data_IF_566975098990
#
_entry.id   IF_566975098990
#
_cell.length_a   1.000
_cell.length_b   1.000
_cell.length_c   1.000
_cell.angle_alpha   90.00
_cell.angle_beta   90.00
_cell.angle_gamma   90.00
#
_symmetry.space_group_name_H-M   'P 1'
#
loop_
_entity.id
_entity.type
_entity.pdbx_description
1 polymer ?
#
# COMPACT_ATOMS: atom_id res chain seq x y z
N UNK A 1 -59.78 20.14 47.49
CA UNK A 1 -60.42 19.53 48.77
C UNK A 1 -61.06 18.22 48.42
N UNK A 2 -61.09 17.03 49.41
CA UNK A 2 -60.13 16.76 50.25
C UNK A 2 -59.35 15.14 50.34
N UNK A 3 -58.63 14.62 50.92
CA UNK A 3 -57.78 15.34 52.39
C UNK A 3 -57.27 13.51 52.49
N UNK A 4 -55.71 13.63 52.31
CA UNK A 4 -55.00 13.88 54.16
C UNK A 4 -55.83 12.75 55.33
N UNK A 5 -54.65 12.46 55.71
CA UNK A 5 -54.32 11.90 56.94
C UNK A 5 -53.11 10.93 57.36
N UNK A 6 -52.29 11.77 57.88
CA UNK A 6 -50.74 11.19 58.84
C UNK A 6 -51.26 11.18 59.65
N UNK A 7 -50.69 9.88 60.32
CA UNK A 7 -50.12 9.92 62.31
C UNK A 7 -48.47 9.22 62.54
N UNK A 8 -47.92 10.32 63.18
CA UNK A 8 -46.62 10.12 63.68
C UNK A 8 -46.95 9.49 65.16
N UNK A 9 -46.42 8.80 65.49
CA UNK A 9 -45.52 8.60 66.84
C UNK A 9 -44.72 7.44 67.61
N UNK A 10 -43.62 7.86 67.93
CA UNK A 10 -42.28 7.20 68.30
C UNK A 10 -42.67 6.36 70.03
N UNK A 11 -42.17 5.52 70.47
CA UNK A 11 -41.29 5.02 71.64
C UNK A 11 -40.79 3.57 71.55
N UNK A 12 -38.84 3.97 71.86
CA UNK A 12 -38.04 3.32 72.58
C UNK A 12 -38.13 1.88 73.67
N UNK A 13 -37.71 0.99 73.76
CA UNK A 13 -36.25 0.56 73.49
C UNK A 13 -36.00 -0.91 73.75
N UNK A 14 -34.66 -1.38 73.75
CA UNK A 14 -33.73 -2.06 74.03
C UNK A 14 -33.69 -3.80 73.72
N UNK A 15 -32.70 -4.10 73.40
CA UNK A 15 -32.02 -5.52 73.63
C UNK A 15 -30.48 -6.00 72.61
N UNK A 16 -29.95 -5.10 72.49
CA UNK A 16 -28.82 -6.16 71.94
C UNK A 16 -28.14 -7.36 73.27
N UNK A 17 -27.46 -8.75 72.52
CA UNK A 17 -26.78 -8.57 71.70
C UNK A 17 -26.49 -10.38 70.95
N UNK A 18 -26.12 -10.52 69.90
CA UNK A 18 -25.19 -11.55 69.86
C UNK A 18 -24.30 -11.54 68.38
N UNK A 19 -23.18 -11.61 68.69
CA UNK A 19 -22.20 -11.55 66.92
C UNK A 19 -22.40 -12.83 66.67
N UNK A 20 -22.89 -12.84 65.44
CA UNK A 20 -22.29 -13.32 64.16
C UNK A 20 -21.53 -12.79 63.28
N UNK A 21 -20.06 -12.63 63.05
CA UNK A 21 -19.64 -12.11 61.78
C UNK A 21 -19.94 -13.00 60.42
N UNK A 22 -20.84 -12.42 59.34
CA UNK A 22 -20.81 -13.09 58.33
C UNK A 22 -19.95 -11.84 57.48
N UNK A 23 -18.59 -12.80 56.90
CA UNK A 23 -17.52 -12.08 56.00
C UNK A 23 -18.53 -11.84 54.51
N UNK A 24 -18.02 -10.94 54.09
CA UNK A 24 -18.64 -10.55 53.00
C UNK A 24 -17.23 -11.12 52.06
N UNK A 25 -17.45 -12.26 51.65
CA UNK A 25 -16.82 -12.52 50.22
C UNK A 25 -17.04 -11.31 49.17
N UNK A 26 -16.31 -10.41 49.03
CA UNK A 26 -16.13 -9.58 47.90
C UNK A 26 -15.54 -10.61 46.72
N UNK A 27 -17.10 -10.93 45.84
CA UNK A 27 -16.33 -11.31 44.06
C UNK A 27 -15.90 -10.05 43.48
N UNK A 28 -14.52 -10.27 43.82
CA UNK A 28 -14.29 -9.59 42.51
C UNK A 28 -13.88 -10.55 41.33
N UNK A 29 -14.61 -9.64 39.89
CA UNK A 29 -14.32 -10.10 39.03
C UNK A 29 -13.02 -9.64 38.14
N UNK A 30 -12.10 -10.87 38.20
CA UNK A 30 -10.83 -10.50 37.48
C UNK A 30 -11.32 -10.32 36.09
N UNK A 31 -11.21 -9.19 35.50
CA UNK A 31 -11.20 -9.64 34.02
C UNK A 31 -9.59 -9.85 33.37
N UNK A 32 -9.65 -11.10 33.02
CA UNK A 32 -8.48 -11.54 32.45
C UNK A 32 -8.01 -10.55 31.21
N UNK A 33 -7.39 -9.34 31.06
CA UNK A 33 -7.10 -8.71 29.66
C UNK A 33 -6.34 -10.41 29.49
N UNK A 34 -6.69 -10.71 28.21
CA UNK A 34 -5.41 -11.29 27.32
C UNK A 34 -5.01 -10.53 26.36
N UNK A 35 -3.31 -10.04 27.06
CA UNK A 35 -2.52 -9.34 26.27
C UNK A 35 -2.26 -10.25 25.40
N UNK A 36 -2.46 -10.96 24.34
CA UNK A 36 -1.68 -10.99 23.02
C UNK A 36 -0.46 -10.35 22.64
N UNK A 37 0.37 -10.83 23.39
CA UNK A 37 1.64 -10.47 22.78
C UNK A 37 2.40 -11.52 21.84
N UNK A 38 2.54 -10.24 20.63
CA UNK A 38 3.15 -10.97 19.55
C UNK A 38 4.51 -10.75 20.16
N UNK A 39 5.27 -12.08 20.40
CA UNK A 39 6.73 -12.32 20.25
C UNK A 39 7.23 -11.81 19.00
N UNK A 40 8.07 -10.60 18.88
CA UNK A 40 8.72 -10.29 17.70
C UNK A 40 10.21 -10.93 17.89
N UNK A 41 9.91 -11.98 16.96
CA UNK A 41 11.45 -12.32 17.58
C UNK A 41 12.65 -11.78 16.19
N UNK A 42 13.33 -10.66 17.59
CA UNK A 42 14.36 -9.95 17.04
C UNK A 42 15.59 -11.08 16.29
N UNK A 43 15.27 -11.30 14.97
CA UNK A 43 16.57 -11.59 14.41
C UNK A 43 17.59 -10.22 13.85
N UNK A 44 18.70 -10.65 14.00
CA UNK A 44 20.20 -9.53 13.79
C UNK A 44 19.46 -8.59 12.76
N UNK A 45 19.57 -7.19 13.36
CA UNK A 45 19.26 -6.49 12.58
C UNK A 45 18.29 -5.61 11.88
N UNK A 46 16.74 -6.03 12.24
CA UNK A 46 15.54 -5.41 11.98
C UNK A 46 14.24 -5.80 12.22
N UNK A 47 13.22 -5.48 11.63
CA UNK A 47 11.56 -5.42 12.41
C UNK A 47 10.97 -6.03 11.37
N UNK A 48 10.31 -7.50 11.79
CA UNK A 48 9.36 -7.80 10.76
C UNK A 48 8.01 -7.20 11.07
N UNK A 49 6.96 -6.62 9.76
CA UNK A 49 5.82 -6.85 9.89
C UNK A 49 4.69 -7.42 9.26
N UNK A 50 3.72 -8.04 9.44
CA UNK A 50 3.14 -9.25 8.57
C UNK A 50 2.15 -8.31 7.82
N UNK A 51 2.44 -8.40 6.02
CA UNK A 51 1.24 -7.91 5.82
C UNK A 51 0.01 -8.47 5.50
N UNK A 52 -1.06 -8.22 4.68
CA UNK A 52 -2.34 -8.96 4.19
C UNK A 52 -2.57 -8.61 3.18
N UNK A 53 -2.98 -9.16 1.84
CA UNK A 53 -3.84 -8.98 0.95
C UNK A 53 -4.80 -9.40 0.41
N UNK A 54 -5.81 -8.58 0.20
CA UNK A 54 -7.25 -8.96 0.28
C UNK A 54 -8.18 -9.48 -1.56
N UNK A 55 -7.60 -8.78 -1.95
CA UNK A 55 -8.40 -9.24 -3.45
C UNK A 55 -7.70 -9.69 -4.76
N UNK A 56 -7.82 -10.24 -5.22
CA UNK A 56 -7.51 -10.54 -7.07
C UNK A 56 -8.45 -10.00 -8.15
N UNK A 57 -7.82 -9.31 -9.49
CA UNK A 57 -8.82 -8.80 -10.25
C UNK A 57 -9.81 -10.45 -11.41
N UNK A 58 -10.07 -11.47 -10.63
CA UNK A 58 -10.73 -12.39 -10.83
C UNK A 58 -11.65 -12.54 -9.93
N UNK A 59 -12.81 -12.52 -10.94
CA UNK A 59 -14.24 -12.86 -10.12
C UNK A 59 -14.24 -14.83 -9.69
N UNK A 60 -15.41 -14.71 -9.07
CA UNK A 60 -15.67 -16.28 -8.45
C UNK A 60 -15.51 -17.18 -9.54
N UNK A 61 -15.73 -17.20 -10.76
CA UNK A 61 -15.83 -17.79 -12.03
C UNK A 61 -14.44 -17.98 -12.71
N UNK A 62 -13.44 -17.48 -12.29
CA UNK A 62 -12.24 -17.20 -12.53
C UNK A 62 -11.94 -16.49 -13.92
N UNK A 63 -13.03 -15.75 -14.05
CA UNK A 63 -13.08 -14.31 -15.22
C UNK A 63 -12.31 -13.31 -14.67
N UNK A 64 -11.58 -12.98 -15.25
CA UNK A 64 -10.73 -11.23 -15.47
C UNK A 64 -11.88 -10.20 -15.29
N UNK A 65 -11.92 -9.54 -14.38
CA UNK A 65 -12.54 -8.28 -14.10
C UNK A 65 -11.79 -6.77 -14.97
N UNK A 66 -12.44 -6.69 -15.95
CA UNK A 66 -11.31 -6.17 -16.92
C UNK A 66 -11.83 -4.19 -16.55
N UNK A 67 -12.88 -3.66 -16.27
CA UNK A 67 -13.01 -2.62 -15.74
C UNK A 67 -12.16 -2.80 -14.71
N UNK A 68 -12.07 -3.19 -13.35
CA UNK A 68 -11.22 -3.06 -12.59
C UNK A 68 -9.79 -3.15 -13.01
N UNK A 69 -9.38 -3.49 -13.74
CA UNK A 69 -8.46 -3.27 -14.60
C UNK A 69 -7.41 -2.29 -15.13
N UNK A 70 -8.35 -1.74 -16.02
CA UNK A 70 -8.32 -0.49 -16.65
C UNK A 70 -8.32 0.57 -15.60
N UNK A 71 -9.24 0.56 -14.51
CA UNK A 71 -9.14 1.59 -13.90
C UNK A 71 -7.59 1.55 -13.04
N UNK A 72 -7.55 0.33 -12.59
CA UNK A 72 -6.15 0.02 -12.04
C UNK A 72 -4.77 0.86 -12.76
N UNK A 73 -5.18 0.22 -13.78
CA UNK A 73 -4.02 1.19 -15.18
C UNK A 73 -3.82 2.54 -15.09
N UNK A 74 -5.23 3.22 -15.25
CA UNK A 74 -5.30 4.53 -15.16
C UNK A 74 -4.67 5.51 -13.91
N UNK A 75 -5.08 4.59 -12.62
CA UNK A 75 -4.79 4.95 -11.34
C UNK A 75 -2.88 4.84 -10.91
N UNK A 76 -2.26 4.06 -11.68
CA UNK A 76 -1.12 3.77 -11.36
C UNK A 76 -0.31 5.05 -12.38
N UNK A 77 -0.51 5.08 -13.10
CA UNK A 77 -0.28 6.13 -14.47
C UNK A 77 -0.45 7.81 -14.37
N UNK A 78 -1.42 7.69 -13.07
CA UNK A 78 -1.53 9.66 -12.57
C UNK A 78 -1.44 9.26 -11.55
N UNK A 79 -0.63 8.26 -10.65
CA UNK A 79 -0.15 8.72 -9.13
C UNK A 79 1.44 8.45 -10.04
N UNK A 80 1.71 7.94 -10.82
CA UNK A 80 3.39 8.41 -11.44
C UNK A 80 3.21 9.93 -11.74
N UNK A 81 2.17 10.24 -12.75
CA UNK A 81 2.42 11.69 -13.02
C UNK A 81 1.88 12.61 -11.87
N UNK A 82 1.64 12.44 -11.09
CA UNK A 82 1.51 13.16 -9.57
C UNK A 82 2.82 13.00 -8.99
N UNK A 83 3.60 12.14 -8.74
CA UNK A 83 4.65 12.37 -8.13
C UNK A 83 5.89 12.72 -8.77
N UNK A 84 5.58 12.97 -10.43
CA UNK A 84 6.95 13.89 -11.38
C UNK A 84 6.45 15.60 -11.14
N UNK A 85 4.82 15.56 -10.80
CA UNK A 85 4.49 16.75 -10.81
C UNK A 85 5.40 17.77 -9.41
N UNK A 86 4.80 16.79 -8.20
CA UNK A 86 5.93 16.46 -6.60
C UNK A 86 6.95 16.71 -6.88
N UNK A 87 7.91 15.91 -7.82
CA UNK A 87 9.34 16.30 -8.15
C UNK A 87 9.47 17.52 -8.89
N UNK A 88 9.07 17.91 -9.85
CA UNK A 88 9.26 19.27 -9.85
C UNK A 88 9.06 20.35 -9.45
N UNK A 89 8.10 20.55 -8.62
CA UNK A 89 7.69 21.43 -7.43
C UNK A 89 8.90 21.55 -6.06
N UNK A 90 9.01 20.47 -6.26
CA UNK A 90 10.02 19.94 -4.76
C UNK A 90 11.74 20.05 -5.11
N UNK A 91 12.28 19.97 -6.09
CA UNK A 91 13.43 20.21 -6.83
C UNK A 91 13.67 20.97 -7.61
N UNK A 92 12.76 21.74 -8.39
CA UNK A 92 12.93 22.79 -9.35
C UNK A 92 13.33 22.38 -10.91
N UNK A 93 13.72 21.09 -10.63
CA UNK A 93 14.05 20.73 -12.30
C UNK A 93 13.06 18.96 -12.38
N UNK A 94 12.98 19.59 -13.85
CA UNK A 94 12.41 18.41 -14.38
C UNK A 94 12.88 16.68 -14.20
N UNK A 95 11.90 15.85 -13.98
CA UNK A 95 12.46 14.27 -13.95
C UNK A 95 12.79 13.95 -14.75
N UNK A 96 13.80 12.62 -15.49
CA UNK A 96 14.27 12.61 -16.85
C UNK A 96 13.16 11.61 -17.66
N UNK A 97 12.55 11.24 -16.42
CA UNK A 97 10.89 10.16 -17.07
C UNK A 97 10.09 11.32 -17.36
N UNK A 98 9.70 12.88 -17.47
CA UNK A 98 9.08 13.40 -17.58
C UNK A 98 9.29 13.97 -19.14
N UNK A 99 8.86 12.86 -20.30
CA UNK A 99 9.19 13.47 -21.56
C UNK A 99 7.67 14.35 -21.96
N UNK A 100 7.09 14.56 -21.57
CA UNK A 100 6.22 15.24 -22.13
C UNK A 100 4.55 14.69 -22.25
N UNK A 101 4.70 13.38 -22.76
CA UNK A 101 4.07 12.24 -22.62
C UNK A 101 3.05 11.77 -21.68
N UNK A 102 2.01 12.67 -21.49
CA UNK A 102 1.63 12.51 -20.17
C UNK A 102 0.21 12.52 -20.24
N UNK A 103 -0.71 11.57 -20.20
CA UNK A 103 -2.17 11.80 -20.43
C UNK A 103 -2.56 13.24 -20.27
N UNK A 104 -3.61 13.68 -20.77
CA UNK A 104 -4.12 14.65 -20.66
C UNK A 104 -4.98 14.89 -19.63
N UNK A 105 -5.34 15.95 -18.54
CA UNK A 105 -5.99 15.70 -17.59
C UNK A 105 -7.39 15.90 -18.28
N UNK A 106 -8.25 14.56 -18.34
CA UNK A 106 -10.06 15.09 -18.72
C UNK A 106 -10.35 16.12 -17.64
N UNK A 107 -10.99 17.12 -17.67
CA UNK A 107 -11.91 17.84 -17.31
C UNK A 107 -13.13 17.01 -16.81
N UNK A 108 -13.27 16.91 -16.04
CA UNK A 108 -13.89 16.14 -15.51
C UNK A 108 -14.97 15.18 -16.52
N UNK A 109 -14.63 13.16 -15.74
CA UNK A 109 -15.58 12.39 -15.70
C UNK A 109 -16.18 11.77 -14.58
N UNK A 110 -17.69 12.03 -14.65
CA UNK A 110 -17.84 11.31 -13.83
C UNK A 110 -18.33 9.73 -13.75
N UNK A 111 -17.39 9.18 -13.59
CA UNK A 111 -17.55 7.39 -13.43
C UNK A 111 -18.69 6.95 -12.42
N UNK A 112 -19.48 6.48 -12.52
CA UNK A 112 -20.91 5.94 -11.79
C UNK A 112 -20.34 4.97 -10.32
N UNK A 113 -20.46 5.33 -9.66
CA UNK A 113 -19.90 4.50 -8.32
C UNK A 113 -20.38 3.28 -8.52
N UNK A 114 -19.49 2.66 -8.72
CA UNK A 114 -19.17 0.81 -8.52
C UNK A 114 -18.34 0.48 -7.71
N UNK A 115 -18.13 -0.26 -6.86
CA UNK A 115 -17.52 -1.12 -5.78
C UNK A 115 -16.03 -1.38 -6.23
N UNK A 116 -15.55 -0.47 -5.37
CA UNK A 116 -13.79 -0.15 -6.41
C UNK A 116 -13.01 -1.23 -5.49
N UNK A 117 -13.17 -2.52 -5.99
CA UNK A 117 -12.02 -3.28 -5.36
C UNK A 117 -10.50 -3.35 -6.24
N UNK A 118 -9.72 -2.45 -5.61
CA UNK A 118 -8.58 -2.11 -6.18
C UNK A 118 -7.37 -2.84 -5.64
N UNK A 119 -6.97 -4.04 -6.84
CA UNK A 119 -5.94 -5.12 -6.91
C UNK A 119 -5.32 -5.55 -5.59
N UNK A 120 -4.07 -5.87 -5.24
CA UNK A 120 -4.13 -6.55 -3.90
C UNK A 120 -2.92 -4.84 -3.52
N UNK A 121 -3.81 -4.97 -2.01
CA UNK A 121 -3.19 -3.61 -1.28
C UNK A 121 -2.74 -4.42 -0.06
N UNK A 122 -1.45 -3.78 0.32
CA UNK A 122 -0.52 -4.49 1.30
C UNK A 122 -0.13 -3.78 2.57
N UNK A 123 -1.28 -4.07 3.45
CA UNK A 123 -1.31 -3.40 4.68
C UNK A 123 -0.78 -3.86 5.66
N UNK A 124 -0.83 -2.82 6.36
CA UNK A 124 0.22 -3.70 7.62
C UNK A 124 -0.39 -2.46 9.23
N UNK A 125 0.15 -2.79 10.33
CA UNK A 125 -0.15 -1.99 11.75
C UNK A 125 0.67 -0.88 11.43
N UNK A 126 0.26 0.45 11.85
CA UNK A 126 1.03 1.56 12.72
C UNK A 126 0.46 2.12 14.05
N UNK A 127 1.09 3.01 14.81
CA UNK A 127 0.44 3.77 15.54
C UNK A 127 1.28 5.13 15.17
N UNK A 128 -0.25 5.87 15.99
CA UNK A 128 0.25 7.15 15.65
C UNK A 128 -0.49 8.14 17.05
N UNK A 129 0.44 9.08 17.49
CA UNK A 129 0.29 9.71 18.45
C UNK A 129 1.18 9.53 19.88
N UNK A 130 0.54 10.76 20.90
CA UNK A 130 0.73 10.55 22.63
C UNK A 130 -0.68 10.61 22.96
N UNK A 131 -1.31 10.02 23.64
CA UNK A 131 -0.99 8.45 23.83
C UNK A 131 -1.07 8.12 22.15
N UNK A 132 -0.73 7.01 22.22
CA UNK A 132 -0.49 5.94 20.74
C UNK A 132 -1.93 5.41 20.55
N UNK A 133 -1.81 5.68 19.13
CA UNK A 133 -3.62 5.14 18.60
C UNK A 133 -3.47 4.11 17.40
N UNK A 134 -3.60 3.21 17.46
CA UNK A 134 -3.61 2.06 16.52
C UNK A 134 -4.39 2.51 14.84
N UNK A 135 -3.75 2.14 13.79
CA UNK A 135 -4.03 2.13 12.61
C UNK A 135 -3.64 1.17 11.96
N UNK A 136 -4.69 0.63 10.34
CA UNK A 136 -4.12 0.17 9.58
C UNK A 136 -3.33 0.79 8.20
N UNK A 137 -2.69 0.74 7.53
CA UNK A 137 -2.31 1.95 5.96
C UNK A 137 -1.82 0.26 4.99
N UNK A 138 -1.75 0.90 4.24
CA UNK A 138 -1.29 0.29 2.85
C UNK A 138 0.24 0.94 2.77
N UNK A 139 1.45 0.24 2.79
CA UNK A 139 2.19 0.05 2.41
C UNK A 139 2.94 0.96 0.51
N UNK A 140 2.83 1.75 0.53
CA UNK A 140 3.05 2.26 -0.86
C UNK A 140 4.98 2.84 -1.74
N UNK A 141 5.28 1.78 -2.12
CA UNK A 141 6.97 2.30 -2.55
C UNK A 141 7.04 3.82 -3.82
N UNK A 142 5.95 3.01 -4.70
CA UNK A 142 4.80 4.38 -5.53
C UNK A 142 4.80 5.79 -5.31
N UNK A 143 4.38 6.08 -3.86
CA UNK A 143 4.27 7.11 -2.96
C UNK A 143 5.08 7.96 -2.25
N UNK A 144 4.68 8.87 -1.40
CA UNK A 144 5.68 9.52 -0.72
C UNK A 144 5.27 9.70 0.53
N UNK A 145 3.65 10.10 0.38
CA UNK A 145 3.14 10.52 1.94
C UNK A 145 2.32 9.67 2.80
N UNK A 146 2.11 10.18 4.08
CA UNK A 146 1.57 9.53 5.23
C UNK A 146 0.14 10.56 5.45
N UNK A 147 -1.18 9.56 5.05
CA UNK A 147 -3.14 10.16 5.38
C UNK A 147 -3.27 9.28 6.77
N UNK A 148 -4.42 9.56 6.78
CA UNK A 148 -5.06 9.27 7.78
C UNK A 148 -6.69 9.98 7.88
N UNK A 149 -7.40 9.30 7.82
CA UNK A 149 -9.00 9.96 7.80
C UNK A 149 -9.35 10.77 9.05
N UNK A 150 -9.54 11.79 8.82
CA UNK A 150 -9.76 12.56 10.36
C UNK A 150 -11.04 12.73 11.01
N UNK A 151 -10.97 13.23 12.10
CA UNK A 151 -12.00 13.36 12.60
C UNK A 151 -13.41 14.35 12.43
N UNK A 152 -12.90 15.14 11.49
CA UNK A 152 -13.80 16.08 10.40
C UNK A 152 -14.04 15.23 9.16
N UNK A 153 -14.17 14.34 9.04
CA UNK A 153 -14.12 13.22 7.73
C UNK A 153 -15.61 12.82 8.15
N UNK A 154 -16.56 12.87 7.42
CA UNK A 154 -18.24 12.31 7.88
C UNK A 154 -18.20 11.15 6.99
N UNK A 155 -19.22 10.97 6.07
CA UNK A 155 -20.11 9.44 5.50
C UNK A 155 -18.74 8.74 5.13
N UNK A 156 -17.90 9.13 4.13
CA UNK A 156 -16.54 8.30 3.21
C UNK A 156 -15.64 7.41 3.77
N UNK A 157 -15.71 8.51 5.34
CA UNK A 157 -14.90 7.68 6.59
C UNK A 157 -15.51 6.45 7.58
N UNK A 158 -16.37 6.57 7.04
CA UNK A 158 -17.21 5.21 8.22
C UNK A 158 -16.50 4.12 7.78
N UNK A 159 -16.10 3.54 9.08
CA UNK A 159 -15.72 2.19 9.71
C UNK A 159 -14.35 2.20 9.55
N UNK A 160 -13.78 3.20 8.97
CA UNK A 160 -11.72 3.64 9.63
C UNK A 160 -11.99 4.04 10.86
N UNK A 161 -10.81 3.55 11.18
CA UNK A 161 -10.19 4.27 12.27
C UNK A 161 -9.95 5.96 12.13
N UNK A 162 -10.75 6.91 12.98
CA UNK A 162 -10.12 7.81 12.50
C UNK A 162 -8.70 8.44 13.41
N UNK A 163 -8.26 9.59 12.57
CA UNK A 163 -6.88 10.47 13.40
C UNK A 163 -7.80 11.76 13.69
N UNK A 164 -7.54 12.03 15.48
CA UNK A 164 -7.69 12.79 16.27
C UNK A 164 -6.41 13.51 16.98
N UNK A 165 -5.63 14.50 15.98
CA UNK A 165 -4.51 14.97 16.30
C UNK A 165 -4.76 16.01 17.68
N UNK A 166 -5.81 16.45 18.12
CA UNK A 166 -6.38 17.11 19.11
C UNK A 166 -6.62 15.89 20.62
N UNK A 167 -6.13 15.12 20.28
CA UNK A 167 -5.95 14.00 21.46
C UNK A 167 -4.90 13.39 21.70
N UNK A 168 -3.68 13.52 20.62
CA UNK A 168 -2.33 13.48 20.90
C UNK A 168 -1.54 15.01 21.40
N UNK A 169 -1.06 14.41 22.42
CA UNK A 169 -0.13 15.52 23.06
C UNK A 169 0.83 16.01 22.99
N UNK A 170 1.66 15.16 21.75
CA UNK A 170 2.62 16.00 20.97
C UNK A 170 2.17 16.26 19.26
N UNK A 171 1.25 16.08 18.69
CA UNK A 171 0.88 16.72 17.92
C UNK A 171 1.22 18.25 17.75
N UNK A 172 1.35 18.52 16.24
CA UNK A 172 1.55 19.99 16.41
C UNK A 172 0.71 20.63 14.69
N UNK A 173 -0.30 21.44 14.45
CA UNK A 173 -0.66 21.66 13.43
C UNK A 173 0.66 22.42 12.38
N UNK A 174 0.63 22.21 11.20
CA UNK A 174 1.47 22.97 10.15
C UNK A 174 0.65 23.77 9.41
N UNK A 175 -0.55 24.26 9.94
CA UNK A 175 -1.35 24.87 8.99
C UNK A 175 -1.63 24.46 7.27
N UNK A 176 -0.43 24.01 6.77
CA UNK A 176 -0.20 23.60 5.53
C UNK A 176 -1.37 22.71 5.42
N UNK A 177 -2.01 23.22 4.28
CA UNK A 177 -3.49 22.51 3.26
C UNK A 177 -2.69 21.54 2.44
N UNK A 178 -3.39 19.76 2.05
CA UNK A 178 -3.15 19.44 0.98
C UNK A 178 -4.56 18.61 0.12
N UNK A 179 -4.03 18.62 -0.90
CA UNK A 179 -4.81 17.86 -1.69
C UNK A 179 -3.93 16.50 -3.13
N UNK A 180 -4.67 15.29 -2.38
CA UNK A 180 -3.81 14.27 -3.54
C UNK A 180 -5.51 13.82 -4.22
N UNK A 181 -4.93 13.69 -5.56
CA UNK A 181 -6.30 13.50 -6.72
C UNK A 181 -5.52 12.26 -7.56
N UNK A 182 -6.20 11.15 -7.81
CA UNK A 182 -5.95 9.85 -7.81
C UNK A 182 -6.66 9.82 -9.08
N UNK A 183 -6.49 8.90 -10.14
CA UNK A 183 -6.65 8.52 -11.29
C UNK A 183 -8.07 8.03 -11.50
N UNK A 184 -8.68 7.15 -10.58
CA UNK A 184 -9.79 7.12 -10.67
C UNK A 184 -11.13 8.13 -10.29
N UNK A 185 -10.54 8.89 -10.10
CA UNK A 185 -11.09 10.30 -9.49
C UNK A 185 -11.25 10.17 -7.88
N UNK A 186 -10.68 9.25 -7.25
CA UNK A 186 -10.38 9.60 -5.90
C UNK A 186 -9.71 10.49 -5.40
N UNK A 187 -10.06 11.07 -4.23
CA UNK A 187 -9.37 11.87 -3.56
C UNK A 187 -9.02 12.18 -2.41
N UNK A 188 -7.93 12.86 -1.84
CA UNK A 188 -7.79 13.08 -0.43
C UNK A 188 -7.79 14.46 -0.14
N UNK A 189 -8.35 15.47 0.69
CA UNK A 189 -8.11 16.74 1.21
C UNK A 189 -8.24 16.69 2.64
N UNK A 190 -7.19 17.65 3.24
CA UNK A 190 -6.81 17.58 4.37
C UNK A 190 -5.90 18.91 5.35
N UNK A 191 -5.23 19.07 5.98
CA UNK A 191 -4.64 19.67 6.67
C UNK A 191 -3.18 18.49 7.68
N UNK A 192 -2.05 19.59 7.21
CA UNK A 192 -0.94 18.21 7.61
C UNK A 192 -0.26 18.55 8.80
N UNK A 193 -0.16 17.66 10.00
CA UNK A 193 0.15 17.76 10.97
C UNK A 193 1.90 16.71 11.39
N UNK A 194 2.27 17.42 12.34
CA UNK A 194 3.23 16.37 12.45
C UNK A 194 2.95 15.83 13.90
N UNK A 195 3.32 14.61 13.73
CA UNK A 195 3.21 13.72 14.86
C UNK A 195 4.19 12.82 15.31
N UNK A 196 4.09 11.81 15.96
CA UNK A 196 4.93 10.88 16.50
C UNK A 196 4.22 9.69 15.45
N UNK A 197 4.70 9.22 15.21
CA UNK A 197 4.20 7.78 14.38
C UNK A 197 5.30 6.23 14.59
N UNK A 198 5.06 5.74 14.76
CA UNK A 198 5.45 4.18 15.26
C UNK A 198 5.01 3.16 14.32
N UNK A 199 5.86 2.12 14.02
CA UNK A 199 5.80 0.57 12.85
C UNK A 199 6.62 -0.13 13.75
N UNK A 200 5.83 -1.08 14.03
CA UNK A 200 6.93 -2.43 14.36
C UNK A 200 7.55 -1.94 16.00
N UNK A 201 7.45 -1.26 16.67
CA UNK A 201 8.10 -0.70 17.58
C UNK A 201 9.11 0.56 17.03
N UNK A 202 9.56 0.55 16.12
CA UNK A 202 10.58 1.93 15.36
C UNK A 202 9.66 3.16 15.81
N UNK A 203 10.23 3.90 15.91
CA UNK A 203 9.03 5.40 16.44
C UNK A 203 10.56 6.61 15.30
N UNK A 204 9.30 7.17 14.44
CA UNK A 204 9.75 8.38 13.88
C UNK A 204 8.95 9.85 14.17
N UNK A 205 9.86 10.53 15.12
CA UNK A 205 9.05 11.67 16.10
C UNK A 205 8.90 13.23 14.89
N UNK A 206 8.02 14.29 15.06
CA UNK A 206 7.47 15.02 13.99
C UNK A 206 7.56 14.67 12.82
N UNK A 207 6.99 13.05 12.71
CA UNK A 207 6.55 12.90 11.29
C UNK A 207 5.43 13.73 10.64
N UNK A 208 5.71 13.77 9.47
CA UNK A 208 4.57 14.62 8.44
C UNK A 208 3.15 13.54 8.21
N UNK A 209 1.87 13.79 8.88
CA UNK A 209 0.66 13.46 9.32
C UNK A 209 0.11 13.70 8.47
N UNK A 210 -0.71 13.92 7.16
CA UNK A 210 -1.91 14.08 6.75
C UNK A 210 -3.24 14.07 7.77
N UNK A 211 -3.82 14.88 8.39
CA UNK A 211 -5.02 14.45 8.39
C UNK A 211 -6.31 15.06 7.50
N UNK A 212 -7.26 13.93 7.08
CA UNK A 212 -7.75 14.30 6.43
C UNK A 212 -8.93 14.39 6.53
N UNK A 213 -9.73 15.51 5.95
CA UNK A 213 -10.50 15.77 6.32
C UNK A 213 -12.01 15.42 4.98
N UNK A 214 -11.89 15.27 4.50
CA UNK A 214 -12.53 14.76 3.15
C UNK A 214 -11.45 13.40 2.37
N UNK A 215 -12.31 12.32 2.38
CA UNK A 215 -11.85 10.95 1.06
C UNK A 215 -13.12 11.19 0.49
N UNK A 216 -12.77 10.89 -0.79
CA UNK A 216 -13.82 10.42 -1.78
C UNK A 216 -13.98 8.99 -1.68
N UNK A 217 -15.29 8.42 -1.82
CA UNK A 217 -16.00 6.89 -2.40
C UNK A 217 -14.79 6.32 -2.79
N UNK A 218 -13.92 6.17 -3.40
CA UNK A 218 -12.59 5.28 -4.22
C UNK A 218 -12.18 4.82 -2.58
N UNK A 219 -12.27 5.79 -1.22
CA UNK A 219 -11.49 5.57 -0.08
C UNK A 219 -12.37 5.16 1.22
N UNK A 220 -13.80 4.98 0.61
CA UNK A 220 -14.60 4.21 1.73
C UNK A 220 -14.08 2.63 2.20
N UNK A 221 -14.52 2.38 3.39
CA UNK A 221 -14.40 0.88 3.61
C UNK A 221 -13.89 0.00 2.76
N UNK A 222 -15.09 -0.21 2.29
CA UNK A 222 -15.69 -1.24 1.38
C UNK A 222 -14.51 -1.54 0.23
N UNK A 223 -14.05 -0.08 -0.46
CA UNK A 223 -13.29 -0.12 -1.41
C UNK A 223 -11.93 -0.17 -1.35
N UNK A 224 -11.32 0.56 -0.16
CA UNK A 224 -10.12 0.63 0.55
C UNK A 224 -9.85 0.28 1.83
N UNK A 225 -10.26 -1.51 1.98
CA UNK A 225 -10.09 -1.47 3.14
C UNK A 225 -8.92 -0.72 4.40
N UNK A 226 -7.97 -0.52 4.08
CA UNK A 226 -7.23 0.06 5.42
C UNK A 226 -7.49 1.17 5.44
N UNK A 227 -7.20 1.66 6.60
CA UNK A 227 -7.52 3.59 6.99
C UNK A 227 -6.65 4.64 6.34
N UNK A 228 -5.61 4.13 5.83
CA UNK A 228 -4.77 5.24 5.26
C UNK A 228 -3.77 4.29 4.32
N UNK A 229 -2.82 5.44 4.04
CA UNK A 229 -1.99 4.70 2.97
C UNK A 229 -0.81 5.65 3.47
N UNK A 230 0.58 5.25 3.75
CA UNK A 230 1.56 5.44 3.98
C UNK A 230 2.96 5.31 3.25
N UNK A 231 3.13 6.43 2.45
CA UNK A 231 4.29 6.48 1.48
C UNK A 231 5.85 5.73 1.23
N UNK A 232 6.05 5.16 1.13
CA UNK A 232 7.48 4.32 0.92
C UNK A 232 8.85 4.95 0.09
N UNK A 233 8.27 5.92 -0.56
CA UNK A 233 9.27 6.43 -2.23
C UNK A 233 10.41 7.53 -1.24
N UNK A 234 10.60 8.57 -1.87
CA UNK A 234 11.55 9.23 -1.72
C UNK A 234 10.54 10.43 -1.51
N UNK A 235 11.52 11.99 -0.62
CA UNK A 235 10.59 12.97 -0.22
C UNK A 235 10.31 13.91 -1.26
N UNK A 236 11.58 13.74 -3.14
CA UNK A 236 11.54 14.69 -4.09
C UNK A 236 9.51 14.16 -4.41
N UNK A 237 9.37 13.21 -4.31
CA UNK A 237 7.64 12.94 -4.81
C UNK A 237 6.41 13.15 -3.78
N UNK A 238 6.95 13.75 -2.96
CA UNK A 238 6.05 13.94 -1.21
C UNK A 238 5.22 15.01 -1.69
N UNK A 239 3.74 14.93 -2.02
CA UNK A 239 3.25 16.13 -2.23
C UNK A 239 3.51 17.25 -0.62
N UNK A 240 3.09 16.87 0.04
CA UNK A 240 3.57 17.35 1.28
C UNK A 240 4.75 18.43 1.15
N UNK A 241 6.00 17.66 0.40
CA UNK A 241 7.09 18.56 0.72
C UNK A 241 7.70 18.04 2.02
N UNK A 242 7.80 16.58 2.32
CA UNK A 242 8.20 16.43 3.70
C UNK A 242 8.63 14.94 3.47
N UNK A 243 10.20 15.53 4.52
CA UNK A 243 10.73 13.62 4.79
C UNK A 243 9.08 12.24 4.88
N UNK A 244 9.57 11.15 4.06
CA UNK A 244 8.83 10.40 4.62
C UNK A 244 9.22 9.71 5.28
N UNK A 245 8.19 8.29 6.11
CA UNK A 245 8.85 7.72 7.18
C UNK A 245 9.72 7.04 7.45
N UNK A 246 9.74 5.80 6.53
CA UNK A 246 11.22 5.58 6.40
C UNK A 246 12.73 6.36 6.37
N UNK A 247 12.37 7.09 6.10
CA UNK A 247 13.84 8.12 5.76
C UNK A 247 13.77 8.99 6.96
N UNK A 248 12.35 9.39 8.00
CA UNK A 248 12.94 10.08 9.32
C UNK A 248 13.20 8.70 9.81
N UNK A 249 12.98 7.65 10.01
CA UNK A 249 13.96 6.57 10.92
C UNK A 249 15.54 6.79 10.22
N UNK A 250 15.58 6.48 9.55
CA UNK A 250 16.65 6.60 8.53
C UNK A 250 17.99 7.84 9.27
N UNK A 251 17.53 9.06 8.83
CA UNK A 251 18.18 10.24 8.96
C UNK A 251 18.26 10.40 11.19
N UNK A 252 17.52 9.65 11.27
CA UNK A 252 17.01 9.72 12.93
C UNK A 252 18.09 8.74 13.75
N UNK A 253 18.82 8.03 12.55
CA UNK A 253 19.32 6.67 13.61
C UNK A 253 18.56 5.65 14.21
N UNK A 254 17.44 5.22 13.77
CA UNK A 254 16.73 4.98 14.85
C UNK A 254 16.51 3.21 14.29
N UNK A 255 17.27 3.24 12.80
CA UNK A 255 17.11 1.88 12.10
C UNK A 255 18.48 1.51 11.90
N UNK A 256 18.46 0.06 12.03
CA UNK A 256 19.63 -0.91 12.23
C UNK A 256 20.87 -0.46 11.09
N UNK A 257 20.33 -0.76 9.95
CA UNK A 257 20.67 -0.40 8.30
C UNK A 257 19.39 0.55 7.52
N UNK A 258 20.14 1.30 6.60
CA UNK A 258 19.07 2.04 5.76
C UNK A 258 18.82 1.51 4.96
N UNK A 259 17.65 0.61 5.04
CA UNK A 259 17.24 -0.14 4.06
C UNK A 259 15.99 -1.20 4.66
N UNK A 260 14.95 -1.15 3.95
CA UNK A 260 13.80 -2.39 4.06
C UNK A 260 13.60 -3.32 3.24
N UNK A 261 13.25 -4.78 3.61
CA UNK A 261 13.00 -6.01 2.67
C UNK A 261 11.37 -6.17 2.50
N UNK A 262 10.89 -6.70 1.56
CA UNK A 262 9.70 -6.99 1.10
C UNK A 262 9.48 -8.23 0.54
N UNK A 263 8.40 -8.85 1.17
CA UNK A 263 8.02 -10.29 0.20
C UNK A 263 6.55 -10.26 0.32
N UNK A 264 6.27 -10.37 -0.81
CA UNK A 264 4.22 -9.93 -0.88
C UNK A 264 4.44 -11.77 -1.68
N UNK A 265 2.90 -12.24 -0.93
CA UNK A 265 2.47 -13.52 -1.36
C UNK A 265 0.95 -13.24 -0.31
N UNK A 266 0.27 -14.07 -1.17
CA UNK A 266 -0.93 -14.77 -0.47
C UNK A 266 -1.01 -15.23 1.05
N UNK A 267 0.13 -15.33 1.33
CA UNK A 267 0.12 -16.05 2.83
C UNK A 267 1.47 -15.83 3.33
N UNK A 268 1.87 -15.18 4.63
CA UNK A 268 3.22 -14.75 5.22
C UNK A 268 4.20 -13.64 4.11
N UNK A 269 3.07 -12.49 3.71
CA UNK A 269 3.81 -11.35 3.15
C UNK A 269 4.55 -10.85 4.53
N UNK A 270 5.92 -10.17 4.06
CA UNK A 270 6.38 -9.33 5.25
C UNK A 270 6.65 -7.82 4.53
N UNK A 271 6.28 -6.98 5.16
CA UNK A 271 7.47 -5.56 5.24
C UNK A 271 8.46 -5.45 6.41
N UNK A 272 10.17 -5.99 6.44
CA UNK A 272 11.17 -5.79 7.03
C UNK A 272 12.05 -4.68 7.29
N UNK A 273 11.64 -3.83 8.03
CA UNK A 273 12.64 -2.68 8.44
C UNK A 273 13.70 -2.38 9.25
N UNK A 274 14.61 -1.69 8.51
CA UNK A 274 16.55 -2.00 9.20
C UNK A 274 17.47 -2.54 8.80
N UNK A 275 16.76 -3.56 7.81
CA UNK A 275 17.21 -4.41 7.28
C UNK A 275 16.71 -5.21 6.39
N UNK A 276 16.85 -6.34 6.02
CA UNK A 276 16.33 -7.56 5.01
C UNK A 276 16.54 -9.04 5.84
N UNK A 277 15.53 -9.51 5.92
CA UNK A 277 15.23 -11.47 6.41
C UNK A 277 16.02 -12.05 5.25
N UNK A 278 17.21 -12.60 5.60
CA UNK A 278 17.82 -13.45 5.00
C UNK A 278 17.00 -14.91 5.14
N UNK A 279 15.85 -15.14 5.53
CA UNK A 279 15.41 -16.66 6.00
C UNK A 279 14.60 -16.74 4.78
N UNK A 280 13.97 -15.44 4.06
CA UNK A 280 12.95 -15.52 3.13
C UNK A 280 13.34 -15.61 1.90
N UNK A 281 14.85 -15.42 1.62
CA UNK A 281 15.06 -15.23 0.22
C UNK A 281 16.82 -16.44 0.41
N UNK A 282 16.97 -16.91 -1.04
CA UNK A 282 18.26 -17.43 -0.99
C UNK A 282 19.37 -16.78 -1.74
N UNK A 283 20.60 -16.71 -1.92
CA UNK A 283 21.58 -16.32 -2.74
C UNK A 283 21.93 -14.65 -2.80
N UNK A 284 22.40 -14.38 -3.66
CA UNK A 284 22.70 -12.78 -3.31
C UNK A 284 21.56 -11.84 -4.22
N UNK A 285 21.64 -10.52 -3.27
CA UNK A 285 20.87 -9.70 -4.08
C UNK A 285 21.25 -8.89 -5.47
N UNK A 286 20.81 -9.13 -6.25
CA UNK A 286 21.15 -8.49 -7.63
C UNK A 286 20.35 -7.02 -7.49
N UNK A 287 21.77 -6.17 -6.91
CA UNK A 287 21.30 -5.00 -6.75
C UNK A 287 21.47 -3.86 -7.97
N UNK A 288 20.64 -3.23 -8.04
CA UNK A 288 20.68 -2.13 -9.30
C UNK A 288 20.25 -0.73 -8.44
N UNK A 289 21.67 0.13 -9.07
CA UNK A 289 21.18 1.93 -8.33
C UNK A 289 19.65 2.63 -9.07
N UNK A 290 19.45 3.24 -8.08
CA UNK A 290 18.49 3.87 -8.18
C UNK A 290 18.79 4.88 -9.59
N UNK A 291 18.09 5.22 -10.55
CA UNK A 291 18.77 6.11 -11.97
C UNK A 291 18.20 7.46 -11.15
N UNK A 292 17.64 7.85 -10.97
CA UNK A 292 16.98 9.06 -10.06
C UNK A 292 15.86 9.01 -9.13
N UNK A 293 16.40 9.52 -7.69
CA UNK A 293 16.02 9.81 -6.63
C UNK A 293 14.78 10.78 -6.40
N UNK A 294 13.82 9.87 -6.53
CA UNK A 294 12.16 10.49 -6.47
C UNK A 294 11.65 9.08 -6.21
N UNK A 295 11.30 8.99 -7.54
CA UNK A 295 10.73 6.57 -7.47
C UNK A 295 11.42 6.01 -7.05
N UNK A 296 11.57 4.45 -6.67
CA UNK A 296 12.63 3.37 -6.99
C UNK A 296 12.91 2.92 -8.44
N UNK A 297 13.28 3.63 -9.01
CA UNK A 297 13.60 4.25 -10.61
C UNK A 297 14.38 3.43 -10.49
N UNK A 298 14.58 1.98 -11.63
CA UNK A 298 15.79 1.14 -11.83
C UNK A 298 15.90 1.20 -13.33
N UNK A 299 17.31 0.28 -13.72
CA UNK A 299 17.38 0.20 -14.88
C UNK A 299 17.16 -1.25 -15.52
N UNK A 300 16.20 -2.04 -15.97
CA UNK A 300 15.81 -3.25 -16.29
C UNK A 300 16.43 -3.77 -17.22
N UNK A 301 17.37 -4.77 -17.04
CA UNK A 301 18.21 -5.46 -18.30
C UNK A 301 17.29 -5.86 -19.48
N UNK A 302 16.53 -6.58 -19.26
CA UNK A 302 15.24 -6.80 -20.15
C UNK A 302 14.12 -7.90 -19.80
N UNK A 303 12.98 -7.41 -20.05
CA UNK A 303 11.72 -7.98 -20.52
C UNK A 303 11.84 -9.32 -21.23
N UNK A 304 11.59 -10.46 -20.84
CA UNK A 304 11.56 -11.56 -21.45
C UNK A 304 10.29 -12.48 -21.81
N UNK A 305 10.22 -13.09 -22.78
CA UNK A 305 9.18 -14.33 -22.95
C UNK A 305 9.74 -15.41 -24.04
N UNK A 306 9.32 -16.34 -23.54
CA UNK A 306 9.60 -17.71 -24.27
C UNK A 306 10.90 -17.78 -24.39
N UNK A 307 12.01 -17.60 -23.97
CA UNK A 307 13.50 -17.41 -23.85
C UNK A 307 14.15 -16.23 -25.07
N UNK A 308 13.11 -15.29 -25.52
CA UNK A 308 13.31 -13.97 -26.26
C UNK A 308 13.56 -12.65 -25.59
N UNK A 309 14.06 -11.75 -25.94
CA UNK A 309 14.03 -10.43 -25.15
C UNK A 309 13.06 -9.71 -26.27
N UNK A 310 12.14 -8.94 -25.40
CA UNK A 310 11.11 -8.06 -26.30
C UNK A 310 11.46 -6.87 -25.66
N UNK A 311 12.34 -6.28 -24.92
CA UNK A 311 12.81 -5.02 -24.62
C UNK A 311 14.31 -4.97 -23.92
N UNK A 312 15.31 -3.98 -23.70
CA UNK A 312 15.95 -3.99 -23.35
C UNK A 312 16.45 -2.54 -22.93
N UNK A 313 17.12 -2.48 -21.86
CA UNK A 313 17.17 -0.89 -20.62
C UNK A 313 16.23 -0.12 -20.59
N UNK A 314 15.49 -0.65 -19.78
CA UNK A 314 14.20 -0.26 -19.65
C UNK A 314 13.95 0.67 -18.61
N UNK A 315 13.83 2.16 -18.37
CA UNK A 315 13.50 2.50 -17.19
C UNK A 315 12.19 2.31 -16.43
N UNK A 316 12.32 1.55 -15.18
CA UNK A 316 11.81 1.03 -14.35
C UNK A 316 11.15 1.08 -13.02
N UNK A 317 9.79 2.08 -12.44
CA UNK A 317 9.63 2.61 -11.35
C UNK A 317 9.26 1.00 -10.30
N UNK A 318 9.89 0.40 -9.49
CA UNK A 318 9.51 -0.64 -8.55
C UNK A 318 8.35 -0.05 -7.83
N UNK A 319 6.94 -0.94 -7.55
CA UNK A 319 5.89 -0.46 -7.17
C UNK A 319 5.08 -1.32 -6.29
N UNK A 320 5.04 -1.33 -4.77
CA UNK A 320 4.09 -2.00 -4.41
C UNK A 320 2.86 -1.78 -3.98
N UNK A 321 2.29 -0.24 -4.22
CA UNK A 321 1.25 0.26 -4.66
C UNK A 321 0.90 -0.19 -6.00
N UNK A 322 1.56 -0.92 -6.82
CA UNK A 322 0.73 -1.23 -8.16
C UNK A 322 0.82 -2.52 -7.76
N UNK A 323 -0.74 -3.27 -8.39
CA UNK A 323 -0.58 -4.56 -8.91
C UNK A 323 -0.23 -5.43 -10.40
N UNK A 324 -0.02 -4.45 -11.35
CA UNK A 324 0.43 -5.22 -12.65
C UNK A 324 1.85 -4.76 -12.92
N UNK A 325 2.22 -5.38 -13.59
CA UNK A 325 3.38 -4.74 -14.65
C UNK A 325 2.73 -3.90 -15.91
N UNK A 326 3.19 -2.70 -15.81
CA UNK A 326 2.19 -1.52 -16.85
C UNK A 326 3.55 -1.23 -17.44
N UNK A 327 3.27 -1.53 -19.10
CA UNK A 327 4.62 -0.88 -20.01
C UNK A 327 4.32 -0.32 -21.02
N UNK A 328 5.16 0.15 -22.04
CA UNK A 328 4.62 0.79 -23.37
C UNK A 328 4.19 0.36 -23.94
N UNK A 329 3.32 0.64 -25.04
CA UNK A 329 2.79 0.00 -26.17
C UNK A 329 3.75 -0.60 -26.93
N UNK A 330 5.09 -0.62 -27.19
CA UNK A 330 5.58 -1.01 -28.38
C UNK A 330 6.12 -2.16 -28.00
N UNK A 331 7.07 -1.97 -26.40
CA UNK A 331 7.65 -3.50 -25.89
C UNK A 331 6.54 -4.20 -25.45
N UNK A 332 5.65 -4.34 -24.81
CA UNK A 332 4.32 -4.94 -24.42
C UNK A 332 3.73 -5.59 -25.68
N UNK A 333 3.82 -5.00 -27.03
CA UNK A 333 3.32 -5.71 -27.96
C UNK A 333 4.22 -6.59 -28.70
N UNK A 334 5.56 -6.10 -28.26
CA UNK A 334 6.97 -7.25 -28.46
C UNK A 334 6.66 -8.76 -27.80
N UNK A 335 6.71 -8.41 -26.51
CA UNK A 335 6.50 -9.05 -25.72
C UNK A 335 5.37 -10.54 -26.31
N UNK A 336 4.44 -9.83 -26.15
CA UNK A 336 3.37 -10.83 -26.26
C UNK A 336 3.65 -11.72 -28.06
N UNK A 337 3.95 -10.55 -28.96
CA UNK A 337 4.59 -11.86 -30.30
C UNK A 337 5.32 -12.93 -30.22
N UNK A 338 5.88 -12.98 -29.02
CA UNK A 338 7.14 -14.06 -28.32
C UNK A 338 5.99 -14.95 -27.76
N UNK A 339 4.94 -15.08 -27.30
CA UNK A 339 4.46 -16.01 -26.79
C UNK A 339 2.81 -16.43 -27.77
N UNK A 340 3.24 -18.14 -27.83
CA UNK A 340 2.78 -18.37 -28.72
C UNK A 340 1.09 -18.31 -28.53
N UNK A 341 0.35 -18.12 -29.20
CA UNK A 341 -1.22 -18.20 -29.47
C UNK A 341 -1.63 -16.86 -29.01
N UNK A 342 -0.64 -16.00 -28.66
CA UNK A 342 -1.15 -14.44 -27.99
C UNK A 342 -1.97 -13.90 -28.73
N UNK A 343 -2.93 -13.11 -28.45
CA UNK A 343 -3.84 -11.78 -29.39
C UNK A 343 -3.69 -10.62 -28.18
N UNK A 344 -3.80 -9.63 -29.66
CA UNK A 344 -3.99 -8.35 -28.85
C UNK A 344 -5.53 -8.29 -28.73
N UNK A 345 -6.05 -7.77 -27.58
CA UNK A 345 -7.31 -7.85 -26.49
C UNK A 345 -7.88 -6.77 -26.77
N UNK A 346 -7.69 -5.25 -27.48
CA UNK A 346 -7.97 -3.90 -27.65
C UNK A 346 -9.06 -3.97 -28.00
N UNK A 347 -9.68 -4.46 -29.03
CA UNK A 347 -10.96 -4.43 -29.26
C UNK A 347 -11.71 -5.01 -28.02
N UNK A 348 -11.61 -6.05 -27.78
CA UNK A 348 -12.78 -7.03 -26.37
C UNK A 348 -12.41 -6.48 -24.80
N UNK A 349 -11.25 -6.19 -24.65
CA UNK A 349 -10.86 -5.62 -23.36
C UNK A 349 -10.76 -3.94 -23.17
N UNK A 350 -10.19 -3.99 -24.26
CA UNK A 350 -9.77 -2.33 -24.25
C UNK A 350 -8.68 -2.15 -24.71
N UNK A 351 -7.77 -1.27 -24.57
CA UNK A 351 -6.45 -0.79 -25.03
C UNK A 351 -5.41 -1.28 -24.48
N UNK A 352 -4.52 -2.12 -25.25
CA UNK A 352 -2.71 -2.28 -24.42
C UNK A 352 -3.57 -3.61 -23.97
N UNK A 353 -4.42 -4.11 -23.67
CA UNK A 353 -4.76 -5.93 -23.01
C UNK A 353 -4.59 -6.56 -24.38
N UNK A 354 -3.64 -7.79 -23.55
CA UNK A 354 -3.42 -8.77 -24.22
C UNK A 354 -3.64 -10.01 -23.49
N UNK A 355 -4.21 -11.18 -24.46
CA UNK A 355 -4.36 -12.29 -24.12
C UNK A 355 -3.56 -13.77 -24.69
N UNK A 356 -3.68 -14.62 -24.00
CA UNK A 356 -2.58 -16.08 -24.05
C UNK A 356 -4.15 -16.99 -23.75
N UNK A 357 -3.14 -18.22 -24.23
CA UNK A 357 -4.13 -19.99 -24.08
C UNK A 357 -3.65 -19.84 -22.38
N UNK A 358 -4.77 -20.10 -21.78
CA UNK A 358 -4.65 -20.54 -20.40
C UNK A 358 -4.28 -21.60 -20.13
N UNK A 359 -4.01 -22.59 -21.03
CA UNK A 359 -3.29 -23.78 -20.60
C UNK A 359 -1.87 -24.19 -21.20
N UNK A 360 -1.06 -22.83 -21.26
CA UNK A 360 0.01 -22.53 -21.94
C UNK A 360 1.11 -21.55 -20.53
N UNK A 361 2.43 -21.83 -20.50
CA UNK A 361 3.01 -21.38 -19.80
C UNK A 361 3.90 -20.20 -20.57
N UNK A 362 3.61 -19.07 -20.35
CA UNK A 362 4.23 -17.55 -21.30
C UNK A 362 5.92 -17.86 -21.02
N UNK A 363 6.50 -18.48 -19.78
CA UNK A 363 7.57 -18.23 -19.52
C UNK A 363 7.79 -16.60 -19.55
N UNK A 364 7.47 -15.56 -18.91
CA UNK A 364 7.57 -14.72 -18.68
C UNK A 364 8.82 -13.96 -17.89
N UNK A 365 10.04 -13.15 -18.36
CA UNK A 365 11.28 -12.85 -16.73
C UNK A 365 11.51 -11.58 -16.89
N UNK A 366 11.69 -10.71 -15.95
CA UNK A 366 12.74 -9.88 -15.93
C UNK A 366 13.91 -9.70 -15.28
N UNK A 367 14.89 -9.67 -16.14
CA UNK A 367 16.47 -9.46 -16.01
C UNK A 367 16.60 -7.64 -15.17
N UNK A 368 17.34 -8.06 -14.17
CA UNK A 368 17.77 -6.82 -13.70
C UNK A 368 19.12 -7.30 -12.90
N UNK A 369 20.64 -6.70 -13.05
CA UNK A 369 21.96 -6.86 -12.45
C UNK A 369 22.46 -8.25 -13.26
N UNK A 370 21.86 -8.17 -14.67
CA UNK A 370 22.51 -9.83 -14.94
C UNK A 370 21.54 -10.78 -14.89
N UNK A 371 21.08 -11.02 -13.89
CA UNK A 371 19.78 -11.86 -13.09
C UNK A 371 18.65 -11.73 -13.36
N UNK A 372 18.31 -13.15 -14.86
CA UNK A 372 16.79 -13.34 -14.84
C UNK A 372 15.91 -14.04 -13.45
N UNK A 373 14.65 -13.24 -13.05
CA UNK A 373 13.50 -13.57 -12.58
C UNK A 373 12.19 -14.47 -13.13
N UNK A 374 12.04 -15.24 -13.29
CA UNK A 374 11.07 -15.71 -13.95
C UNK A 374 9.57 -15.15 -13.12
N UNK A 375 8.38 -14.76 -14.07
CA UNK A 375 7.37 -14.88 -13.20
C UNK A 375 6.11 -15.79 -13.79
N UNK A 376 5.79 -16.15 -11.98
CA UNK A 376 4.80 -17.11 -12.57
C UNK A 376 3.61 -17.62 -12.70
N UNK A 377 2.93 -18.59 -13.44
CA UNK A 377 1.89 -18.45 -14.07
C UNK A 377 0.86 -18.12 -13.14
N UNK A 378 1.07 -18.33 -11.98
CA UNK A 378 -0.46 -17.99 -10.81
C UNK A 378 -0.38 -16.49 -10.36
N UNK A 379 0.81 -15.49 -11.03
CA UNK A 379 1.06 -14.08 -11.01
C UNK A 379 0.74 -13.36 -12.07
N UNK A 380 1.22 -14.23 -13.42
CA UNK A 380 0.52 -13.67 -14.45
C UNK A 380 -0.54 -13.98 -15.37
N UNK A 381 -1.49 -14.70 -14.53
CA UNK A 381 -2.05 -15.20 -15.54
C UNK A 381 -3.36 -14.49 -14.31
N UNK A 382 -4.51 -13.35 -14.59
CA UNK A 382 -5.52 -12.86 -14.25
C UNK A 382 -6.80 -13.38 -14.28
N UNK A 383 -7.26 -14.20 -15.29
CA UNK A 383 -8.20 -15.04 -15.22
C UNK A 383 -8.60 -15.26 -17.11
N UNK A 384 -9.95 -15.99 -16.98
CA UNK A 384 -10.14 -16.08 -18.45
C UNK A 384 -10.75 -14.40 -18.80
N UNK A 385 -10.69 -14.34 -20.17
CA UNK A 385 -11.41 -13.18 -20.91
C UNK A 385 -12.82 -13.07 -20.52
N UNK A 386 -13.12 -14.51 -20.59
CA UNK A 386 -14.83 -14.82 -21.26
C UNK A 386 -15.03 -16.15 -20.06
N UNK A 387 -16.70 -15.87 -19.63
CA UNK A 387 -16.88 -17.69 -18.40
C UNK A 387 -16.66 -18.54 -19.45
N UNK A 388 -15.76 -19.41 -19.51
CA UNK A 388 -15.85 -20.79 -20.36
C UNK A 388 -14.65 -20.52 -21.26
N UNK A 389 -13.92 -19.12 -21.68
CA UNK A 389 -13.18 -19.26 -22.50
C UNK A 389 -12.02 -20.44 -22.57
N UNK A 390 -11.40 -19.77 -23.58
CA UNK A 390 -9.73 -20.75 -23.28
C UNK A 390 -8.85 -19.84 -23.70
N UNK A 391 -8.69 -18.48 -23.04
CA UNK A 391 -8.03 -16.88 -23.01
C UNK A 391 -7.99 -16.45 -22.38
N UNK A 392 -6.86 -16.51 -21.53
CA UNK A 392 -6.84 -15.74 -20.45
C UNK A 392 -6.15 -14.28 -20.34
N UNK A 393 -6.12 -13.52 -19.43
CA UNK A 393 -5.79 -11.67 -19.62
C UNK A 393 -4.29 -11.98 -18.94
N UNK A 394 -3.33 -11.66 -19.43
CA UNK A 394 -1.85 -11.56 -18.88
C UNK A 394 -1.53 -10.59 -18.09
N UNK A 395 -0.70 -10.70 -17.25
CA UNK A 395 -0.45 -9.85 -16.10
C UNK A 395 0.66 -8.62 -16.74
N UNK A 396 1.06 -8.25 -17.60
CA UNK A 396 1.51 -7.19 -18.15
C UNK A 396 0.84 -6.58 -19.25
N UNK A 397 0.28 -5.29 -18.90
CA UNK A 397 -0.46 -4.72 -19.48
C UNK A 397 0.26 -2.98 -19.78
N UNK A 398 -0.13 -2.97 -21.10
CA UNK A 398 0.27 -1.87 -22.32
C UNK A 398 -0.43 -0.55 -21.66
N UNK A 399 0.38 0.34 -21.90
CA UNK A 399 -0.48 1.46 -21.32
C UNK A 399 0.27 3.01 -21.98
N UNK A 400 -0.34 3.79 -22.60
CA UNK A 400 -0.26 5.13 -23.64
C UNK A 400 -0.04 6.18 -22.47
N UNK A 401 1.17 6.94 -22.30
CA UNK A 401 1.17 8.28 -21.83
C UNK A 401 1.94 7.70 -20.77
N UNK A 402 2.55 6.53 -20.64
CA UNK A 402 3.61 5.83 -19.02
C UNK A 402 4.62 7.03 -19.71
N UNK A 403 5.35 7.84 -18.46
CA UNK A 403 6.28 8.42 -18.43
C UNK A 403 7.93 7.77 -18.34
N UNK A 404 7.23 6.43 -17.99
CA UNK A 404 8.81 5.44 -17.66
C UNK A 404 8.20 4.57 -18.79
N UNK A 405 9.33 3.60 -18.96
CA UNK A 405 9.03 2.43 -20.11
C UNK A 405 8.43 1.40 -19.18
N UNK A 406 8.45 1.21 -17.73
CA UNK A 406 7.56 0.59 -16.95
C UNK A 406 7.47 0.52 -15.48
N UNK A 407 6.15 0.50 -15.13
CA UNK A 407 5.96 0.24 -13.97
C UNK A 407 5.58 -1.05 -13.23
N UNK A 408 6.34 -1.58 -12.12
CA UNK A 408 6.43 -3.12 -12.01
C UNK A 408 6.00 -3.36 -10.62
N UNK A 409 5.03 -3.60 -10.38
CA UNK A 409 4.05 -4.07 -9.70
C UNK A 409 3.99 -5.36 -9.02
N UNK A 410 3.12 -5.81 -8.32
CA UNK A 410 3.04 -7.55 -7.80
C UNK A 410 2.96 -8.68 -8.98
N UNK A 411 2.54 -8.27 -9.87
CA UNK A 411 2.68 -9.50 -10.82
C UNK A 411 4.34 -10.20 -11.05
N UNK A 412 5.35 -8.87 -10.74
CA UNK A 412 6.58 -9.36 -10.38
C UNK A 412 6.71 -9.60 -9.04
N UNK A 413 6.45 -8.25 -8.25
CA UNK A 413 6.96 -8.32 -6.73
C UNK A 413 6.91 -9.50 -5.82
N UNK A 414 5.30 -10.44 -6.44
CA UNK A 414 5.60 -11.62 -5.90
C UNK A 414 6.11 -12.83 -5.79
N UNK A 415 6.97 -12.90 -6.73
CA UNK A 415 8.02 -13.66 -7.46
C UNK A 415 9.54 -13.87 -6.83
N UNK A 416 9.55 -12.61 -6.01
CA UNK A 416 10.96 -11.90 -5.71
C UNK A 416 10.65 -11.81 -4.51
N UNK A 417 11.74 -11.89 -3.29
CA UNK A 417 12.22 -10.89 -2.13
C UNK A 417 12.60 -9.69 -2.99
N UNK A 418 12.38 -8.49 -2.25
CA UNK A 418 12.84 -7.19 -2.98
C UNK A 418 13.28 -6.71 -1.80
N UNK A 419 14.33 -5.74 -1.73
CA UNK A 419 15.15 -4.69 -0.80
C UNK A 419 15.36 -3.51 -1.34
N UNK A 420 14.53 -2.56 -0.47
CA UNK A 420 14.63 -1.07 -0.83
C UNK A 420 15.47 -0.55 0.00
N UNK A 421 16.79 -0.19 -0.56
CA UNK A 421 18.13 0.48 0.15
C UNK A 421 18.44 2.31 0.25
N UNK A 422 17.80 2.84 1.34
CA UNK A 422 17.77 4.42 1.08
C UNK A 422 19.16 4.95 1.32
N UNK A 423 20.04 4.21 2.27
CA UNK A 423 21.51 4.58 2.07
C UNK A 423 22.04 4.96 1.08
N UNK A 424 22.26 3.08 0.07
CA UNK A 424 22.72 3.25 -1.06
C UNK A 424 21.93 3.92 -2.18
N UNK A 425 20.85 4.19 -2.14
CA UNK A 425 19.68 4.59 -3.24
C UNK A 425 19.98 3.40 -4.46
N UNK A 426 19.71 2.20 -3.64
CA UNK A 426 19.48 0.87 -4.46
C UNK A 426 17.82 0.12 -4.69
N UNK A 427 17.90 -0.43 -5.36
CA UNK A 427 16.66 -2.09 -5.40
C UNK A 427 17.32 -2.93 -5.72
N UNK A 428 17.48 -3.84 -4.38
CA UNK A 428 17.83 -5.52 -4.75
C UNK A 428 16.89 -6.63 -5.08
N UNK A 429 17.05 -7.64 -5.57
CA UNK A 429 16.14 -8.59 -5.75
C UNK A 429 16.55 -9.84 -5.75
N UNK A 430 16.05 -10.69 -5.01
CA UNK A 430 16.78 -12.24 -4.68
C UNK A 430 15.39 -13.35 -4.91
N UNK A 431 15.86 -14.54 -5.48
CA UNK A 431 15.20 -15.75 -5.02
C UNK A 431 14.32 -15.91 -4.01
N UNK A 432 12.88 -16.13 -3.78
CA UNK A 432 12.38 -16.73 -2.53
C UNK A 432 12.98 -17.51 -2.16
N UNK A 433 12.58 -18.19 -0.95
CA UNK A 433 13.38 -19.28 -0.02
C UNK A 433 12.40 -20.47 -0.18
#
# INVERSE_FOLDING_TARGET
MPDAYKWHTSFDPVLQPSRQRLTMRSLSLAIIAVSISFSVAAGEGGISIPLASRKRFTSKNGVANIPLLQKHVSKSLDKVSRGLDAFERNTGVKHPLDTGNRPTKRATGTDPLTDDDDGSLWQGPISVGSPAKGFTVDFDTGSSDLFLPGVDCLLTCLGHTLYNPGASRVSSNTRQRFSLAFGDGSTVQGTLFNDTVTVAGLTATNQAVGESSQYSTGFEKVNFPPDGLMGMGFEQISVFGRQPFFQTLVSRGVVTSPEFGVKLSTSGSELFLGGADTSLFTGSLAEVPVTTVGFWEVTMDSINAAGRAAGSNLDSIIDTGTTLVIGDMDTVAALYAEIPGSADASDTAGPGFFTFPCDTDPAVSLTFAGKSFPISLDTFNLGMLEEGGTDCVGGVMAASGLPSDFIVGDVFLQNVYTVFNVGNTTVGFADLA
#
